data_IF_310136273702
#
_entry.id   IF_310136273702
#
_cell.length_a   1.000
_cell.length_b   1.000
_cell.length_c   1.000
_cell.angle_alpha   90.00
_cell.angle_beta   90.00
_cell.angle_gamma   90.00
#
_symmetry.space_group_name_H-M   'P 1'
#
loop_
_entity.id
_entity.type
_entity.pdbx_description
1 polymer ?
#
# COMPACT_ATOMS: atom_id res chain seq x y z
N UNK A 1 -12.73 -42.17 10.09
CA UNK A 1 -11.96 -41.60 10.32
C UNK A 1 -12.40 -39.84 10.38
N UNK A 2 -12.71 -39.31 11.19
CA UNK A 2 -12.60 -38.02 11.15
C UNK A 2 -11.41 -37.26 10.98
N UNK A 3 -10.31 -37.44 10.20
CA UNK A 3 -9.01 -36.41 10.03
C UNK A 3 -9.39 -34.93 11.14
N UNK A 4 -8.77 -34.95 12.35
CA UNK A 4 -8.93 -33.73 13.45
C UNK A 4 -7.74 -32.64 12.33
N UNK A 5 -8.07 -31.94 11.38
CA UNK A 5 -6.94 -31.12 10.51
C UNK A 5 -7.32 -30.33 12.04
N UNK A 6 -5.50 -29.56 12.05
CA UNK A 6 -5.13 -28.61 12.81
C UNK A 6 -5.18 -27.19 11.85
N UNK A 7 -6.67 -26.76 11.87
CA UNK A 7 -6.63 -25.51 11.17
C UNK A 7 -5.43 -24.21 12.00
N UNK A 8 -5.88 -24.25 13.45
CA UNK A 8 -4.93 -23.20 13.48
C UNK A 8 -3.52 -23.08 12.95
N UNK A 9 -2.37 -24.29 13.04
CA UNK A 9 -1.56 -24.43 13.03
C UNK A 9 -1.15 -24.28 11.33
N UNK A 10 -2.10 -24.31 10.61
CA UNK A 10 -1.98 -24.40 8.75
C UNK A 10 -2.52 -22.98 8.77
N UNK A 11 -3.51 -22.08 9.21
CA UNK A 11 -3.34 -20.90 9.21
C UNK A 11 -2.26 -19.77 9.37
N UNK A 12 -2.10 -20.57 10.85
CA UNK A 12 -0.48 -19.63 11.32
C UNK A 12 0.65 -19.63 10.54
N UNK A 13 1.37 -20.67 9.24
CA UNK A 13 1.76 -20.59 8.27
C UNK A 13 1.56 -20.38 7.00
N UNK A 14 0.07 -19.55 7.06
CA UNK A 14 -0.23 -18.82 5.65
C UNK A 14 -0.11 -17.43 6.12
N UNK A 15 0.25 -16.82 7.15
CA UNK A 15 0.08 -15.46 7.54
C UNK A 15 1.60 -14.93 7.67
N UNK A 16 1.74 -13.86 6.81
CA UNK A 16 3.11 -13.61 6.65
C UNK A 16 3.17 -12.25 7.71
N UNK A 17 3.77 -12.09 8.30
CA UNK A 17 3.67 -11.42 9.10
C UNK A 17 5.03 -9.95 9.53
N UNK A 18 4.99 -9.01 9.32
CA UNK A 18 6.06 -7.93 9.28
C UNK A 18 6.64 -7.95 7.87
N UNK A 19 5.84 -7.86 6.35
CA UNK A 19 5.99 -7.78 5.49
C UNK A 19 5.06 -6.40 5.03
N UNK A 20 5.54 -5.57 4.27
CA UNK A 20 4.77 -4.62 3.72
C UNK A 20 4.89 -4.30 2.37
N UNK A 21 3.67 -4.49 1.51
CA UNK A 21 4.20 -4.33 0.19
C UNK A 21 3.42 -3.40 -0.70
N UNK A 22 3.96 -2.44 -0.93
CA UNK A 22 4.34 -0.91 -1.27
C UNK A 22 4.60 -1.12 -3.35
N UNK A 23 3.60 -0.85 -3.64
CA UNK A 23 3.76 -0.35 -5.03
C UNK A 23 4.40 0.75 -5.16
N UNK A 24 5.58 1.18 -6.29
CA UNK A 24 6.57 2.43 -6.22
C UNK A 24 6.00 2.97 -7.67
N UNK A 25 4.69 2.51 -8.14
CA UNK A 25 4.36 2.95 -9.60
C UNK A 25 3.87 4.50 -9.72
N UNK A 26 3.33 4.96 -8.50
CA UNK A 26 3.19 6.15 -8.43
C UNK A 26 4.36 7.47 -8.75
N UNK A 27 5.62 7.07 -8.05
CA UNK A 27 6.67 7.52 -8.44
C UNK A 27 7.03 8.26 -10.34
N UNK A 28 6.15 7.17 -10.81
CA UNK A 28 5.96 7.44 -12.39
C UNK A 28 5.60 8.91 -12.52
N UNK A 29 4.51 8.91 -12.12
CA UNK A 29 3.91 10.34 -12.64
C UNK A 29 3.33 11.24 -11.17
N UNK A 30 4.17 11.11 -10.30
CA UNK A 30 3.56 12.67 -9.11
C UNK A 30 3.67 13.62 -9.08
N UNK A 31 4.91 13.77 -10.57
CA UNK A 31 4.80 15.57 -10.79
C UNK A 31 4.14 16.25 -11.47
N UNK A 32 3.37 14.91 -12.32
CA UNK A 32 1.70 15.46 -13.14
C UNK A 32 0.66 15.66 -12.13
N UNK A 33 0.59 14.71 -11.23
CA UNK A 33 -0.34 14.69 -9.73
C UNK A 33 -0.50 15.48 -9.44
N UNK A 34 0.88 16.04 -8.51
CA UNK A 34 1.48 17.05 -7.68
C UNK A 34 0.88 18.61 -8.88
N UNK A 35 1.15 18.79 -9.78
CA UNK A 35 0.58 19.44 -10.17
C UNK A 35 -0.77 20.18 -10.56
N UNK A 36 -1.42 18.61 -11.03
CA UNK A 36 -2.51 18.44 -11.47
C UNK A 36 -3.88 19.15 -9.32
N UNK A 37 -2.73 18.74 -8.58
CA UNK A 37 -3.30 18.80 -7.07
C UNK A 37 -3.16 20.27 -6.76
N UNK A 38 -2.17 21.01 -6.97
CA UNK A 38 -1.77 22.67 -7.15
C UNK A 38 -2.55 23.62 -8.48
N UNK A 39 -3.26 22.55 -9.10
CA UNK A 39 -4.13 23.47 -9.77
C UNK A 39 -5.59 24.51 -8.86
N UNK A 40 -5.27 25.50 -9.60
CA UNK A 40 -6.39 26.62 -8.43
C UNK A 40 -6.24 26.91 -7.19
N UNK A 41 -4.88 26.46 -6.52
CA UNK A 41 -4.78 26.82 -5.18
C UNK A 41 -4.52 28.08 -5.32
N UNK A 42 -5.44 28.39 -4.15
CA UNK A 42 -5.45 30.05 -3.47
C UNK A 42 -3.81 30.24 -2.50
N UNK A 43 -3.79 29.20 -1.75
CA UNK A 43 -3.09 28.74 -0.35
C UNK A 43 -1.89 28.09 -1.03
N UNK A 44 -1.11 28.14 0.28
CA UNK A 44 0.77 27.32 0.15
C UNK A 44 0.49 25.97 -0.96
N UNK A 45 0.78 25.57 -1.89
CA UNK A 45 0.97 24.58 -3.01
C UNK A 45 1.33 23.43 -2.15
N UNK A 46 1.36 22.26 -2.31
CA UNK A 46 1.42 20.87 -2.10
C UNK A 46 3.20 21.02 -2.39
N UNK A 47 4.36 20.61 -1.69
CA UNK A 47 5.18 20.06 -1.65
C UNK A 47 5.57 18.98 -1.51
N UNK A 48 6.04 17.65 -2.65
CA UNK A 48 6.90 16.42 -2.31
C UNK A 48 7.97 16.22 -2.81
N UNK A 49 9.02 15.73 -2.45
CA UNK A 49 10.40 15.78 -2.54
C UNK A 49 10.79 15.28 -4.11
#
# INVERSE_FOLDING_TARGET
>A
MQSKRNWKGYNEKLVRRGELYISLDFLENWDEELNRMNEGKVGRPFRFP
#
